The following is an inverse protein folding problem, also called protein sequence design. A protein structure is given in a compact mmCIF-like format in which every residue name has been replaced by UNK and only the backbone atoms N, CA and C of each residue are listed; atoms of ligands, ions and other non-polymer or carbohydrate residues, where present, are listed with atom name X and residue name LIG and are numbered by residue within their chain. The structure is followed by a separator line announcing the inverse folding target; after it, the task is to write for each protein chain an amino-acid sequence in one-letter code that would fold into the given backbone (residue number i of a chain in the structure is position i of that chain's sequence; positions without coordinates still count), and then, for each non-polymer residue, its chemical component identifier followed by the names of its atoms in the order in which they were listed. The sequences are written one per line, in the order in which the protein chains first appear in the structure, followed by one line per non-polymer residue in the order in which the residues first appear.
data_IF_191998195108
#
_entry.id   IF_191998195108
#
_cell.length_a   1.000
_cell.length_b   1.000
_cell.length_c   1.000
_cell.angle_alpha   90.00
_cell.angle_beta   90.00
_cell.angle_gamma   90.00
#
_symmetry.space_group_name_H-M   'P 1'
#
loop_
_entity.id
_entity.type
_entity.pdbx_description
1 polymer ?
#
# COMPACT_ATOMS: atom_id res chain seq x y z
N UNK A 1 -24.50 9.19 4.46
CA UNK A 1 -22.67 9.52 3.81
C UNK A 1 -21.74 8.15 4.33
N UNK A 2 -21.78 7.63 3.62
CA UNK A 2 -20.68 6.27 3.62
C UNK A 2 -19.18 7.14 4.77
N UNK A 3 -19.24 6.99 5.62
CA UNK A 3 -18.10 7.08 6.61
C UNK A 3 -17.31 5.33 6.06
N UNK A 4 -16.58 5.55 4.74
CA UNK A 4 -15.28 4.60 4.44
C UNK A 4 -14.33 4.76 5.87
N UNK A 5 -14.72 3.94 7.01
CA UNK A 5 -13.45 3.43 7.51
C UNK A 5 -12.44 3.27 6.37
N UNK A 6 -11.02 3.85 7.49
CA UNK A 6 -9.81 3.19 7.00
C UNK A 6 -9.85 1.93 6.45
N UNK A 7 -10.18 0.76 7.21
CA UNK A 7 -9.71 -0.40 7.19
C UNK A 7 -10.96 -0.91 5.91
N UNK A 8 -11.49 -0.66 5.35
CA UNK A 8 -12.48 -0.81 4.45
C UNK A 8 -11.92 -0.52 3.20
N UNK A 9 -11.11 1.07 3.22
CA UNK A 9 -10.65 1.95 2.65
C UNK A 9 -9.09 0.85 1.71
N UNK A 10 -8.46 0.57 2.41
CA UNK A 10 -7.38 -0.35 2.29
C UNK A 10 -7.69 -1.46 1.82
N UNK A 11 -8.39 -2.45 2.07
CA UNK A 11 -8.93 -3.51 2.19
C UNK A 11 -9.62 -3.51 0.28
N UNK A 12 -10.47 -2.51 -0.01
CA UNK A 12 -10.56 -1.96 -1.27
C UNK A 12 -9.21 -1.72 -2.32
N UNK A 13 -8.76 -1.04 -1.53
CA UNK A 13 -6.72 -0.75 -2.31
C UNK A 13 -5.79 -2.10 -2.51
N UNK A 14 -5.88 -2.95 -1.46
CA UNK A 14 -5.48 -4.63 -2.03
C UNK A 14 -6.07 -5.52 -2.36
N UNK A 15 -7.44 -5.25 -3.08
CA UNK A 15 -8.02 -5.88 -3.69
C UNK A 15 -7.33 -5.50 -5.38
N UNK A 16 -7.72 -3.65 -5.56
CA UNK A 16 -7.34 -3.34 -6.37
C UNK A 16 -5.77 -3.35 -7.50
N UNK A 17 -4.83 -3.67 -6.11
CA UNK A 17 -3.71 -3.65 -6.41
C UNK A 17 -3.31 -5.19 -6.65
N UNK A 18 -4.18 -6.27 -6.27
CA UNK A 18 -4.41 -7.53 -7.06
C UNK A 18 -4.26 -7.74 -8.64
N UNK A 19 -4.98 -6.93 -9.01
CA UNK A 19 -4.84 -6.53 -10.53
C UNK A 19 -3.92 -5.36 -11.42
N UNK A 20 -2.74 -6.31 -12.13
CA UNK A 20 -1.47 -5.74 -12.64
C UNK A 20 -2.23 -4.72 -13.66
N UNK A 21 -3.33 -4.07 -13.85
CA UNK A 21 -4.16 -3.04 -14.18
C UNK A 21 -3.90 -1.85 -13.45
N UNK A 22 -4.01 -1.78 -11.74
CA UNK A 22 -3.71 -0.97 -11.29
C UNK A 22 -2.57 -0.27 -11.33
N UNK A 23 -1.35 -0.95 -11.77
CA UNK A 23 -0.17 -0.40 -12.07
C UNK A 23 0.63 0.47 -13.33
N UNK A 24 -0.53 1.44 -13.18
CA UNK A 24 -0.10 2.03 -14.47
C UNK A 24 -0.09 3.56 -14.19
N UNK A 25 1.41 4.37 -15.07
CA UNK A 25 1.51 5.59 -14.85
C UNK A 25 0.48 6.35 -14.47
N UNK A 26 -0.97 6.74 -14.56
CA UNK A 26 -1.56 7.37 -14.64
C UNK A 26 -2.43 7.28 -12.84
N UNK A 27 -2.10 6.16 -12.46
CA UNK A 27 -2.88 5.77 -11.00
C UNK A 27 -1.10 5.83 -9.99
N UNK A 28 -0.16 5.68 -10.14
CA UNK A 28 0.91 5.60 -9.56
C UNK A 28 0.99 6.36 -8.51
N UNK A 29 1.11 7.79 -8.80
CA UNK A 29 0.93 9.03 -7.48
C UNK A 29 -0.31 8.92 -6.82
N UNK A 30 -0.81 8.18 -7.15
CA UNK A 30 -2.62 7.79 -6.35
C UNK A 30 -2.14 6.80 -5.58
N UNK A 31 -1.78 5.88 -6.09
CA UNK A 31 -1.38 4.51 -5.31
C UNK A 31 -0.17 5.05 -4.16
N UNK A 32 1.06 5.43 -4.82
CA UNK A 32 1.73 6.14 -3.36
C UNK A 32 1.73 6.55 -2.60
N UNK A 33 0.65 7.75 -2.77
CA UNK A 33 0.06 8.35 -1.65
C UNK A 33 -0.90 7.74 -0.85
N UNK A 34 -1.48 7.17 -1.26
CA UNK A 34 -2.60 5.92 -0.33
C UNK A 34 -1.44 4.77 0.70
N UNK A 35 -0.38 4.33 -0.24
CA UNK A 35 0.62 3.39 0.22
C UNK A 35 1.33 4.05 1.70
N UNK A 36 1.61 5.30 1.01
CA UNK A 36 2.01 6.15 2.49
C UNK A 36 1.32 6.38 3.65
N UNK A 37 -0.14 6.70 3.44
CA UNK A 37 -1.24 6.80 4.83
C UNK A 37 -1.39 5.22 4.96
N UNK A 38 -1.09 4.35 4.06
CA UNK A 38 -1.26 2.74 4.72
C UNK A 38 -0.34 2.69 5.80
N UNK A 39 0.68 2.94 5.08
CA UNK A 39 2.32 2.94 6.15
C UNK A 39 2.07 3.35 7.48
N UNK A 40 1.55 4.61 7.25
CA UNK A 40 1.87 5.76 8.87
C UNK A 40 0.29 5.14 9.41
N UNK A 41 -0.58 4.51 9.14
CA UNK A 41 -1.76 4.41 9.95
C UNK A 41 -1.56 2.81 10.16
N UNK A 42 -0.79 2.02 9.70
CA UNK A 42 -0.92 1.01 10.24
C UNK A 42 0.34 0.68 11.38
N UNK A 43 1.18 1.40 11.18
CA UNK A 43 2.15 1.81 12.40
C UNK A 43 1.25 2.47 14.15
N UNK A 44 -0.01 2.65 13.90
CA UNK A 44 -0.87 3.43 14.92
C UNK A 44 -1.69 2.28 15.65
N UNK A 45 -1.72 2.53 17.17
CA UNK A 45 -2.51 1.75 18.11
C UNK A 45 -3.78 1.83 17.34
N UNK A 46 -4.56 0.16 17.27
CA UNK A 46 -5.91 0.22 16.73
C UNK A 46 -5.82 -0.26 15.26
N UNK A 47 -4.96 -0.12 14.31
CA UNK A 47 -4.82 -0.12 12.87
C UNK A 47 -4.62 -1.69 13.11
N UNK A 48 -4.86 -2.42 11.55
CA UNK A 48 -4.87 -3.56 11.22
C UNK A 48 -3.54 -3.67 10.60
N UNK A 49 -2.78 -4.43 11.38
CA UNK A 49 -0.80 -4.53 10.59
C UNK A 49 -0.96 -5.18 9.45
N UNK A 50 -1.74 -6.08 9.63
CA UNK A 50 -1.85 -7.95 8.78
C UNK A 50 -2.10 -6.76 7.49
N UNK A 51 -3.37 -5.93 7.26
CA UNK A 51 -4.06 -5.36 5.83
C UNK A 51 -2.87 -4.31 5.37
N UNK A 52 -2.29 -3.40 6.36
CA UNK A 52 -1.52 -2.79 5.66
C UNK A 52 -0.16 -3.54 4.90
N UNK A 53 0.21 -4.57 5.81
CA UNK A 53 1.62 -5.44 5.27
C UNK A 53 1.11 -6.19 3.54
N UNK A 54 -0.41 -6.66 3.86
CA UNK A 54 -0.77 -7.06 2.80
C UNK A 54 -1.29 -6.29 1.52
N UNK A 55 -1.39 -4.88 2.12
CA UNK A 55 -1.87 -3.53 0.69
C UNK A 55 0.14 -3.50 -0.15
N UNK A 56 1.09 -3.58 0.99
CA UNK A 56 2.64 -3.07 0.51
C UNK A 56 2.80 -4.59 -0.26
N UNK A 57 2.52 -5.41 0.42
CA UNK A 57 3.00 -6.93 -0.24
C UNK A 57 2.58 -6.69 -1.67
N UNK A 58 1.52 -6.55 -2.03
CA UNK A 58 0.37 -6.66 -3.49
C UNK A 58 1.58 -5.30 -4.75
N UNK A 59 1.88 -4.48 -3.87
CA UNK A 59 2.28 -3.34 -4.57
C UNK A 59 3.85 -3.82 -4.81
N UNK A 60 4.40 -4.24 -4.15
CA UNK A 60 5.80 -5.12 -4.05
C UNK A 60 5.77 -5.87 -5.51
N UNK A 61 4.88 -6.92 -5.04
CA UNK A 61 4.40 -7.74 -6.39
C UNK A 61 4.78 -7.76 -7.71
N UNK A 62 4.20 -6.31 -7.99
CA UNK A 62 3.75 -5.45 -8.98
C UNK A 62 4.98 -4.53 -9.37
N UNK A 63 5.80 -4.08 -8.58
CA UNK A 63 6.73 -3.40 -8.47
C UNK A 63 7.36 -3.02 -10.13
N UNK A 64 7.81 -3.62 -10.84
CA UNK A 64 8.12 -4.09 -12.15
C UNK A 64 7.66 -3.23 -13.25
N UNK A 65 6.30 -3.20 -12.98
CA UNK A 65 5.14 -2.49 -13.51
C UNK A 65 5.06 -1.02 -13.19
N UNK A 66 5.95 -0.87 -11.79
CA UNK A 66 5.94 0.48 -11.87
C UNK A 66 7.19 1.69 -11.76
N UNK A 67 7.29 2.57 -11.96
CA UNK A 67 8.24 3.74 -12.11
C UNK A 67 9.45 3.48 -11.61
N UNK A 68 10.63 3.58 -11.82
CA UNK A 68 11.58 3.37 -11.20
C UNK A 68 11.70 4.06 -9.70
N UNK A 69 11.15 5.01 -9.41
CA UNK A 69 11.15 5.93 -8.29
C UNK A 69 9.51 5.52 -7.39
N UNK A 70 8.61 5.21 -7.96
CA UNK A 70 7.61 4.12 -6.95
C UNK A 70 8.42 2.86 -7.01
N UNK A 71 8.87 1.81 -7.32
CA UNK A 71 9.51 0.61 -7.07
C UNK A 71 9.98 0.98 -5.62
N UNK A 72 11.04 2.02 -5.86
CA UNK A 72 12.13 2.23 -4.78
C UNK A 72 11.20 3.06 -3.45
N UNK A 73 10.01 3.44 -3.99
CA UNK A 73 9.29 3.89 -2.15
C UNK A 73 8.44 2.52 -2.06
N UNK A 74 8.01 2.09 -2.88
CA UNK A 74 6.93 0.80 -2.18
C UNK A 74 8.50 -0.29 -1.78
N UNK A 75 9.77 -0.46 -1.93
CA UNK A 75 10.42 -1.15 -1.81
C UNK A 75 11.01 -0.80 0.01
N UNK A 76 11.38 0.45 0.14
CA UNK A 76 11.38 1.58 1.06
C UNK A 76 10.45 1.05 2.20
N UNK A 77 9.06 1.49 1.82
CA UNK A 77 7.72 1.10 2.44
C UNK A 77 8.17 -0.17 2.86
N UNK A 78 7.98 -1.44 2.59
CA UNK A 78 8.12 -2.65 2.78
C UNK A 78 9.27 -2.86 3.78
N UNK A 79 10.42 -2.47 3.57
CA UNK A 79 11.48 -2.83 4.45
C UNK A 79 11.71 -1.90 5.81
N UNK A 80 10.76 -0.86 6.10
CA UNK A 80 10.59 -0.24 7.37
C UNK A 80 9.52 -0.53 7.85
N UNK A 81 8.61 -0.94 7.15
CA UNK A 81 7.33 -1.96 7.58
C UNK A 81 7.75 -3.30 8.46
N UNK A 82 8.48 -3.75 7.64
CA UNK A 82 9.23 -5.34 8.14
C UNK A 82 9.58 -4.86 9.50
N UNK A 83 10.68 -3.94 9.54
CA UNK A 83 11.79 -3.47 11.08
C UNK A 83 10.79 -2.83 11.64
N UNK A 84 9.50 -2.59 11.64
CA UNK A 84 8.87 -2.32 12.64
C UNK A 84 7.89 -3.98 13.17
N UNK A 85 8.25 -4.99 12.61
CA UNK A 85 7.67 -6.15 13.20
C UNK A 85 8.51 -6.60 14.42
N UNK A 86 8.34 -7.09 15.37
CA UNK A 86 8.21 -7.77 16.42
C UNK A 86 9.49 -8.69 16.35
#
# INVERSE_FOLDING_TARGET
MEERTFPSACAELTQWCSDQRAFSTYFEDNLLSALQVAVENGTKDGFDFTLAHQLISACFTHRKLLSKNSAFIVEKAKKQYKRTLP
#
